data_IF_161106800285
#
_entry.id   IF_161106800285
#
_cell.length_a   1.000
_cell.length_b   1.000
_cell.length_c   1.000
_cell.angle_alpha   90.00
_cell.angle_beta   90.00
_cell.angle_gamma   90.00
#
_symmetry.space_group_name_H-M   'P 1'
#
loop_
_entity.id
_entity.type
_entity.pdbx_description
1 polymer ?
#
# COMPACT_ATOMS: atom_id res chain seq x y z
N UNK A 1 -32.10 4.30 -35.56
CA UNK A 1 -30.77 4.17 -36.36
C UNK A 1 -30.04 5.39 -36.70
N UNK A 2 -28.94 5.24 -36.40
CA UNK A 2 -27.96 6.57 -36.05
C UNK A 2 -26.05 6.03 -36.37
N UNK A 3 -26.15 5.77 -37.36
CA UNK A 3 -25.28 5.98 -38.23
C UNK A 3 -23.67 6.32 -37.47
N UNK A 4 -23.04 6.91 -37.01
CA UNK A 4 -22.06 8.20 -36.79
C UNK A 4 -21.03 8.64 -38.13
N UNK A 5 -21.66 9.22 -38.04
CA UNK A 5 -21.29 10.50 -39.88
C UNK A 5 -19.59 10.45 -39.77
N UNK A 6 -18.34 9.93 -39.22
CA UNK A 6 -17.65 9.91 -39.28
C UNK A 6 -16.98 10.02 -40.56
N UNK A 7 -16.72 11.21 -41.18
CA UNK A 7 -16.00 11.76 -42.58
C UNK A 7 -15.62 11.01 -42.82
N UNK A 8 -16.13 10.13 -44.21
CA UNK A 8 -15.60 9.05 -45.10
C UNK A 8 -14.37 9.51 -45.79
N UNK A 9 -14.00 10.88 -45.54
CA UNK A 9 -12.80 11.62 -46.23
C UNK A 9 -11.52 11.29 -44.90
N UNK A 10 -11.82 11.33 -43.81
CA UNK A 10 -11.20 10.96 -42.84
C UNK A 10 -9.98 9.87 -42.91
N UNK A 11 -10.57 8.57 -42.80
CA UNK A 11 -10.15 7.22 -43.18
C UNK A 11 -9.60 6.96 -44.41
N UNK A 12 -9.83 8.02 -45.71
CA UNK A 12 -8.73 8.06 -46.52
C UNK A 12 -7.65 8.68 -46.26
N UNK A 13 -7.67 9.61 -45.55
CA UNK A 13 -5.62 10.24 -45.12
C UNK A 13 -5.26 9.94 -44.28
N UNK A 14 -5.93 9.62 -43.33
CA UNK A 14 -5.63 9.20 -41.64
C UNK A 14 -5.74 7.51 -41.95
N UNK A 15 -4.63 7.03 -42.67
CA UNK A 15 -4.23 5.80 -42.60
C UNK A 15 -3.90 5.33 -40.82
N UNK A 16 -4.91 4.69 -40.32
CA UNK A 16 -4.88 4.21 -38.64
C UNK A 16 -3.80 3.67 -38.49
N UNK A 17 -2.09 3.99 -38.30
CA UNK A 17 -1.23 3.60 -37.83
C UNK A 17 0.16 4.62 -38.15
N UNK A 18 1.18 4.44 -37.34
CA UNK A 18 1.88 5.40 -37.92
C UNK A 18 2.45 4.60 -38.91
N UNK A 19 3.43 5.12 -40.11
CA UNK A 19 3.96 4.10 -41.13
C UNK A 19 5.15 3.34 -40.79
N UNK A 20 5.13 2.30 -41.49
CA UNK A 20 6.21 0.95 -41.16
C UNK A 20 7.29 1.46 -40.48
N UNK A 21 8.00 2.44 -41.28
CA UNK A 21 9.12 2.96 -41.32
C UNK A 21 9.16 3.65 -40.18
N UNK A 22 8.28 4.42 -39.74
CA UNK A 22 8.63 5.13 -38.44
C UNK A 22 8.04 4.46 -37.18
N UNK A 23 7.34 3.26 -37.15
CA UNK A 23 7.51 2.50 -36.44
C UNK A 23 9.20 1.57 -35.72
N UNK A 24 9.79 1.54 -37.10
CA UNK A 24 10.74 1.01 -37.07
C UNK A 24 11.86 1.82 -36.51
N UNK A 25 11.92 2.96 -37.27
CA UNK A 25 12.91 4.24 -36.54
C UNK A 25 12.77 4.57 -34.73
N UNK A 26 11.49 4.15 -34.14
CA UNK A 26 11.17 4.45 -32.82
C UNK A 26 11.78 3.16 -32.54
N UNK A 27 11.65 2.27 -32.68
CA UNK A 27 12.00 0.91 -32.23
C UNK A 27 13.57 0.87 -31.95
N UNK A 28 13.84 1.17 -33.37
CA UNK A 28 15.61 1.65 -33.63
C UNK A 28 16.11 2.59 -32.21
N UNK A 29 15.11 3.30 -31.95
CA UNK A 29 15.27 4.66 -30.79
C UNK A 29 15.27 4.12 -29.86
N UNK A 30 14.68 3.38 -29.01
CA UNK A 30 14.69 2.76 -28.04
C UNK A 30 15.75 1.46 -27.44
N UNK A 31 16.33 1.09 -28.62
CA UNK A 31 16.66 -0.31 -28.45
C UNK A 31 18.47 0.34 -28.22
N UNK A 32 18.57 1.22 -29.32
CA UNK A 32 19.70 1.90 -28.85
C UNK A 32 19.70 2.88 -27.35
N UNK A 33 18.49 3.23 -26.92
CA UNK A 33 18.75 3.89 -25.62
C UNK A 33 18.62 2.87 -24.49
N UNK A 34 18.23 1.94 -24.69
CA UNK A 34 18.21 0.39 -24.09
C UNK A 34 19.60 -0.14 -23.75
N UNK A 35 20.29 -0.35 -24.68
CA UNK A 35 21.57 -0.48 -24.67
C UNK A 35 22.85 0.48 -24.34
N UNK A 36 22.48 1.35 -24.71
CA UNK A 36 23.11 2.83 -24.17
C UNK A 36 23.31 2.34 -22.29
N UNK A 37 21.76 2.58 -22.11
CA UNK A 37 21.80 2.28 -20.76
C UNK A 37 22.33 0.67 -19.54
N UNK A 38 22.33 -0.17 -20.60
CA UNK A 38 22.69 -1.40 -20.02
C UNK A 38 24.03 -1.44 -20.47
N UNK A 39 24.67 -0.77 -21.42
CA UNK A 39 26.68 -0.25 -20.98
C UNK A 39 26.70 0.58 -19.82
N UNK A 40 26.26 1.61 -19.36
CA UNK A 40 26.29 2.22 -19.00
C UNK A 40 26.37 1.64 -17.32
N UNK A 41 25.27 0.92 -16.86
CA UNK A 41 24.93 0.30 -15.85
C UNK A 41 25.95 -1.10 -15.49
N UNK A 42 26.40 -1.78 -16.78
CA UNK A 42 27.49 -2.64 -16.72
C UNK A 42 29.23 -2.10 -16.17
N UNK A 43 29.20 -0.82 -16.83
CA UNK A 43 30.41 0.10 -16.40
C UNK A 43 30.60 0.25 -14.84
N UNK A 44 29.48 0.71 -14.26
CA UNK A 44 29.28 0.77 -12.43
C UNK A 44 29.13 -0.33 -12.01
N UNK A 45 28.65 -1.37 -12.51
CA UNK A 45 28.76 -3.02 -11.91
C UNK A 45 29.86 -2.90 -11.58
N UNK A 46 30.80 -3.55 -12.64
CA UNK A 46 32.17 -4.03 -13.19
C UNK A 46 33.19 -2.95 -12.69
N UNK A 47 32.72 -1.39 -12.55
CA UNK A 47 33.93 -0.58 -11.86
C UNK A 47 33.62 -0.98 -10.60
N UNK A 48 32.69 -1.48 -9.65
CA UNK A 48 32.92 -2.37 -8.79
C UNK A 48 33.46 -3.72 -8.70
N UNK A 49 33.68 -4.26 -9.79
CA UNK A 49 34.18 -5.49 -9.11
C UNK A 49 35.83 -5.87 -10.09
N UNK A 50 36.27 -5.64 -10.55
CA UNK A 50 37.52 -5.21 -11.27
C UNK A 50 38.59 -4.70 -10.79
N UNK A 51 38.45 -4.38 -9.30
CA UNK A 51 39.75 -3.91 -8.95
C UNK A 51 39.99 -4.91 -8.38
N UNK A 52 41.19 -5.48 -7.46
CA UNK A 52 41.76 -6.69 -7.28
C UNK A 52 41.74 -6.67 -5.54
N UNK A 53 41.65 -5.52 -5.07
CA UNK A 53 41.20 -5.16 -3.48
C UNK A 53 39.47 -5.27 -2.92
N UNK A 54 38.79 -6.01 -4.03
CA UNK A 54 37.19 -5.67 -3.68
C UNK A 54 36.42 -6.86 -3.25
N UNK A 55 37.15 -7.86 -3.96
CA UNK A 55 37.00 -9.34 -3.11
C UNK A 55 37.66 -9.44 -2.02
N UNK A 56 38.72 -8.72 -1.44
CA UNK A 56 38.69 -8.48 0.12
C UNK A 56 38.47 -7.71 0.55
N UNK A 57 37.45 -6.37 0.45
CA UNK A 57 36.97 -6.00 0.99
C UNK A 57 35.30 -6.04 0.89
N UNK A 58 34.98 -7.00 -0.11
CA UNK A 58 33.21 -7.76 0.33
C UNK A 58 33.65 -8.92 1.49
N UNK A 59 34.74 -9.34 1.55
CA UNK A 59 35.01 -10.57 2.34
C UNK A 59 35.05 -9.48 3.78
N UNK A 60 35.78 -9.06 3.67
CA UNK A 60 36.10 -8.26 5.32
C UNK A 60 34.88 -7.17 5.68
N UNK A 61 33.56 -6.85 4.41
CA UNK A 61 32.18 -6.39 5.07
C UNK A 61 31.74 -7.95 5.83
N UNK A 62 31.52 -9.06 4.91
CA UNK A 62 31.12 -10.02 5.50
C UNK A 62 31.70 -10.73 6.84
N UNK A 63 33.08 -10.72 6.63
CA UNK A 63 33.43 -11.03 8.14
C UNK A 63 32.82 -9.86 9.16
N UNK A 64 33.01 -8.81 9.33
CA UNK A 64 32.83 -7.53 10.10
C UNK A 64 30.70 -7.88 10.48
N UNK A 65 30.02 -8.17 9.67
CA UNK A 65 29.09 -8.10 9.43
C UNK A 65 28.90 -9.83 10.68
N UNK A 66 29.63 -10.82 10.17
CA UNK A 66 29.44 -12.12 11.04
C UNK A 66 30.25 -12.07 12.50
N UNK A 67 30.77 -11.06 12.64
CA UNK A 67 31.85 -10.85 14.10
C UNK A 67 30.51 -10.07 14.75
N UNK A 68 30.06 -9.28 14.15
CA UNK A 68 28.94 -8.16 14.79
C UNK A 68 28.00 -8.55 15.14
N UNK A 69 27.40 -9.86 13.84
CA UNK A 69 26.02 -10.32 14.54
C UNK A 69 26.20 -11.55 15.22
N UNK A 70 27.34 -11.92 15.72
CA UNK A 70 28.02 -13.20 16.69
C UNK A 70 27.79 -12.62 17.97
N UNK A 71 28.60 -11.25 18.34
CA UNK A 71 28.89 -10.46 19.50
C UNK A 71 27.16 -9.89 19.99
N UNK A 72 26.46 -9.82 18.87
CA UNK A 72 24.76 -9.39 19.00
C UNK A 72 24.33 -10.68 19.79
N UNK A 73 24.55 -11.88 19.28
CA UNK A 73 23.88 -12.78 19.68
C UNK A 73 24.05 -13.59 20.75
N UNK A 74 25.33 -12.91 21.23
CA UNK A 74 26.22 -13.93 22.53
C UNK A 74 25.72 -12.91 23.79
N UNK A 75 25.07 -11.46 23.21
CA UNK A 75 24.47 -10.63 24.29
C UNK A 75 22.95 -11.03 24.42
N UNK A 76 22.34 -11.48 23.60
CA UNK A 76 20.98 -12.09 23.64
C UNK A 76 21.03 -13.48 24.17
N UNK A 77 22.09 -14.19 24.42
CA UNK A 77 21.89 -15.35 24.98
C UNK A 77 22.64 -15.83 26.42
N UNK A 78 23.11 -13.83 27.08
CA UNK A 78 23.38 -13.65 28.39
C UNK A 78 21.78 -13.41 28.79
N UNK A 79 21.36 -14.09 29.70
CA UNK A 79 20.20 -13.45 30.60
C UNK A 79 20.72 -12.30 31.92
N UNK A 80 21.84 -11.86 31.60
CA UNK A 80 22.28 -10.79 32.60
C UNK A 80 22.38 -9.21 31.81
N UNK A 81 22.37 -9.69 30.61
CA UNK A 81 22.68 -8.59 29.56
C UNK A 81 21.33 -8.06 28.93
N UNK A 82 20.58 -9.16 29.00
CA UNK A 82 18.92 -9.22 28.28
C UNK A 82 18.49 -8.33 29.56
N UNK A 83 18.48 -8.42 30.90
CA UNK A 83 18.08 -7.64 31.97
C UNK A 83 18.15 -5.93 31.87
N UNK A 84 19.82 -5.83 31.57
CA UNK A 84 20.49 -5.00 31.43
C UNK A 84 19.82 -4.01 30.45
N UNK A 85 19.71 -4.88 29.08
CA UNK A 85 18.61 -4.21 27.96
C UNK A 85 17.06 -3.82 28.39
N UNK A 86 16.58 -4.33 29.15
CA UNK A 86 14.97 -4.43 29.58
C UNK A 86 15.21 -2.66 30.70
N UNK A 87 16.81 -2.69 31.57
CA UNK A 87 16.54 -1.68 32.17
C UNK A 87 17.24 -0.45 31.86
N UNK A 88 18.14 -0.63 30.28
CA UNK A 88 17.98 0.52 29.67
C UNK A 88 16.74 0.91 28.71
N UNK A 89 15.69 -0.15 28.79
CA UNK A 89 14.61 0.42 28.21
C UNK A 89 14.01 1.39 29.54
N UNK A 90 13.68 2.68 29.05
CA UNK A 90 13.17 3.68 30.02
C UNK A 90 11.53 3.26 30.82
N UNK A 91 11.62 2.56 31.28
CA UNK A 91 10.33 1.78 32.34
C UNK A 91 9.19 2.86 32.16
N UNK A 92 9.42 4.48 32.03
CA UNK A 92 8.32 5.76 31.73
C UNK A 92 7.89 5.34 30.25
N UNK A 93 8.68 5.47 29.71
CA UNK A 93 8.40 5.22 28.26
C UNK A 93 7.28 4.40 27.96
N UNK A 94 7.85 3.00 28.11
CA UNK A 94 6.79 2.09 28.00
C UNK A 94 5.68 2.19 29.03
N UNK A 95 5.24 2.77 29.93
CA UNK A 95 4.16 3.46 30.87
C UNK A 95 3.59 4.32 30.00
N UNK A 96 4.36 5.60 29.17
CA UNK A 96 3.74 6.28 28.67
C UNK A 96 2.74 5.81 27.32
N UNK A 97 3.64 4.68 26.53
CA UNK A 97 3.24 4.11 25.60
C UNK A 97 1.74 3.33 25.75
N UNK A 98 1.68 2.63 26.71
CA UNK A 98 0.69 1.72 27.28
C UNK A 98 -0.55 2.46 27.90
N UNK A 99 -0.35 3.61 28.76
CA UNK A 99 -1.37 4.65 28.54
C UNK A 99 -2.08 5.62 27.32
N UNK A 100 -1.11 5.93 26.09
CA UNK A 100 -1.36 6.15 24.85
C UNK A 100 -2.63 5.15 24.39
N UNK A 101 -2.25 4.32 24.21
CA UNK A 101 -2.98 2.91 23.80
C UNK A 101 -4.51 2.46 24.27
N UNK A 102 -4.66 2.46 25.87
CA UNK A 102 -5.59 2.58 26.51
C UNK A 102 -6.51 4.37 25.99
N UNK A 103 -5.74 4.92 25.84
CA UNK A 103 -6.44 6.20 25.36
C UNK A 103 -7.33 5.89 24.44
N UNK A 104 -6.32 6.02 23.09
CA UNK A 104 -6.76 5.73 21.72
C UNK A 104 -7.79 4.16 21.92
N UNK A 105 -7.40 3.36 22.35
CA UNK A 105 -8.96 2.33 22.40
C UNK A 105 -10.13 2.82 22.60
N UNK A 106 -10.13 3.41 23.82
CA UNK A 106 -10.88 3.73 24.85
C UNK A 106 -12.04 4.94 23.28
N UNK A 107 -10.98 5.94 22.79
CA UNK A 107 -11.33 6.70 22.43
C UNK A 107 -11.82 6.26 20.59
N UNK A 108 -11.44 4.99 20.35
CA UNK A 108 -12.23 4.40 19.28
C UNK A 108 -13.77 3.65 19.30
N UNK A 109 -13.36 3.26 20.57
CA UNK A 109 -15.08 3.08 21.56
C UNK A 109 -15.93 3.75 21.60
N UNK A 110 -15.51 5.22 21.93
CA UNK A 110 -16.47 6.42 22.01
C UNK A 110 -17.01 6.79 21.03
N UNK A 111 -16.48 6.71 19.57
CA UNK A 111 -16.60 7.44 18.58
C UNK A 111 -17.02 6.60 17.71
N UNK A 112 -17.41 4.80 17.89
CA UNK A 112 -18.33 3.62 17.58
C UNK A 112 -19.65 3.73 18.43
N UNK A 113 -19.75 4.23 19.32
CA UNK A 113 -21.01 4.10 20.19
C UNK A 113 -21.58 5.31 19.83
N UNK A 114 -20.85 6.67 19.40
CA UNK A 114 -22.06 7.76 18.76
C UNK A 114 -22.33 7.47 17.41
N UNK A 115 -21.32 6.61 16.33
CA UNK A 115 -21.84 6.16 15.33
C UNK A 115 -23.46 5.18 15.31
N UNK A 116 -23.12 4.45 16.28
CA UNK A 116 -24.21 3.49 16.52
C UNK A 116 -25.77 4.10 17.35
N UNK A 117 -25.30 5.28 18.21
CA UNK A 117 -26.69 5.50 18.70
C UNK A 117 -27.18 7.24 17.65
N UNK A 118 -26.20 7.55 16.70
CA UNK A 118 -26.72 8.02 15.39
C UNK A 118 -27.71 7.15 14.54
N UNK A 119 -26.85 6.65 13.86
CA UNK A 119 -27.58 5.28 13.39
C UNK A 119 -29.04 4.80 13.74
N UNK A 120 -29.08 4.39 15.22
CA UNK A 120 -30.44 3.97 15.93
C UNK A 120 -31.45 5.40 15.87
N UNK A 121 -30.79 6.56 16.07
CA UNK A 121 -31.70 7.80 15.95
C UNK A 121 -32.11 7.85 14.56
N UNK A 122 -31.46 7.20 13.57
CA UNK A 122 -32.09 7.70 12.15
C UNK A 122 -33.59 6.64 12.14
N UNK A 123 -32.78 5.48 12.41
CA UNK A 123 -33.75 4.30 11.75
C UNK A 123 -35.05 4.61 12.82
N UNK A 124 -34.86 5.31 14.17
CA UNK A 124 -36.13 5.65 15.10
C UNK A 124 -37.24 6.38 14.49
N UNK A 125 -36.23 7.57 13.84
CA UNK A 125 -37.46 8.59 13.10
C UNK A 125 -37.91 7.52 11.54
N UNK A 126 -37.03 6.62 11.03
CA UNK A 126 -38.20 6.61 9.79
C UNK A 126 -38.91 5.51 10.34
N UNK A 127 -38.53 4.54 11.02
CA UNK A 127 -40.06 3.83 11.64
C UNK A 127 -40.86 4.60 12.32
N UNK A 128 -40.99 5.70 12.71
CA UNK A 128 -41.69 6.53 13.17
C UNK A 128 -42.57 7.34 12.10
N UNK A 129 -41.56 7.37 10.87
CA UNK A 129 -42.50 8.17 10.06
C UNK A 129 -43.42 6.87 9.16
N UNK A 130 -43.14 5.78 9.17
CA UNK A 130 -43.64 4.58 8.13
C UNK A 130 -44.44 4.06 9.24
N UNK A 131 -44.83 4.11 11.03
CA UNK A 131 -45.71 4.03 11.73
C UNK A 131 -47.05 5.17 11.42
N UNK A 132 -46.53 6.22 10.91
CA UNK A 132 -47.29 7.45 10.83
C UNK A 132 -48.13 7.16 9.36
N UNK A 133 -47.47 7.06 8.47
CA UNK A 133 -47.97 6.78 7.00
C UNK A 133 -47.81 5.01 6.38
N UNK A 134 -48.81 4.05 6.80
CA UNK A 134 -48.68 2.84 6.88
C UNK A 134 -48.64 2.50 4.71
N UNK A 135 -47.21 2.36 4.56
CA UNK A 135 -47.36 2.04 3.30
C UNK A 135 -48.01 0.47 2.66
N UNK A 136 -48.32 0.14 1.31
CA UNK A 136 -48.71 -0.88 0.67
C UNK A 136 -47.70 -1.24 0.35
N UNK A 137 -46.88 -2.47 0.40
CA UNK A 137 -45.99 -3.44 -0.77
C UNK A 137 -46.44 -3.44 -1.56
N UNK A 138 -45.99 -2.84 -3.12
CA UNK A 138 -46.67 -3.06 -4.36
C UNK A 138 -45.74 -4.69 -4.74
N UNK A 139 -45.33 -5.13 -4.40
CA UNK A 139 -45.47 -6.83 -4.46
C UNK A 139 -46.35 -8.00 -3.87
N UNK A 140 -46.56 -8.08 -2.78
CA UNK A 140 -47.70 -8.44 -1.66
C UNK A 140 -48.83 -7.98 -1.66
N UNK A 141 -49.24 -6.46 -2.12
CA UNK A 141 -50.34 -5.60 -1.34
C UNK A 141 -50.49 -6.06 0.16
N UNK A 142 -49.81 -5.96 1.04
CA UNK A 142 -49.95 -6.32 2.56
C UNK A 142 -49.54 -4.86 3.32
N UNK A 143 -50.33 -4.54 3.95
CA UNK A 143 -49.63 -2.78 4.58
C UNK A 143 -48.28 -3.85 4.83
N UNK A 144 -47.22 -3.06 5.16
CA UNK A 144 -46.23 -3.04 5.86
C UNK A 144 -46.16 -2.57 7.45
N UNK A 145 -46.31 -3.43 7.65
CA UNK A 145 -46.68 -3.73 9.19
C UNK A 145 -45.21 -3.93 9.53
N UNK A 146 -44.53 -3.14 10.03
CA UNK A 146 -43.17 -4.13 10.37
C UNK A 146 -43.57 -5.61 11.08
N UNK A 147 -42.88 -6.65 10.81
CA UNK A 147 -42.95 -7.95 10.95
C UNK A 147 -42.68 -8.02 12.53
N UNK A 148 -43.89 -8.28 13.07
CA UNK A 148 -43.87 -9.39 13.98
C UNK A 148 -43.95 -10.86 13.10
#
# INVERSE_FOLDING_TARGET
MAEPSGSRHRSLYKLVGSPPWKEAFRQGCLERMKNSRARLLNKYRQAGGNMPGRAQNTFLVQEVMEEEWNALQSVKNCPEALAQLEELMDLAVLEDIQQELVEQEQSIISEYEKSLQFDEKCLSIVLAEWEANPLICPVCTKLVILGL
#
